data_IF_944646971273
#
_entry.id   IF_944646971273
#
_cell.length_a   1.000
_cell.length_b   1.000
_cell.length_c   1.000
_cell.angle_alpha   90.00
_cell.angle_beta   90.00
_cell.angle_gamma   90.00
#
_symmetry.space_group_name_H-M   'P 1'
#
loop_
_entity.id
_entity.type
_entity.pdbx_description
1 polymer ?
#
# COMPACT_ATOMS: atom_id res chain seq x y z
N UNK A 1 22.18 10.53 -1.31
CA UNK A 1 22.26 11.11 0.20
C UNK A 1 22.13 12.23 0.51
N UNK A 2 23.02 13.00 0.50
CA UNK A 2 22.66 14.59 0.73
C UNK A 2 21.68 14.86 0.30
N UNK A 3 20.89 14.69 -0.97
CA UNK A 3 19.57 15.08 -1.10
C UNK A 3 18.58 14.90 -0.47
N UNK A 4 18.55 13.65 -0.22
CA UNK A 4 17.70 13.12 0.86
C UNK A 4 17.23 13.69 2.26
N UNK A 5 18.81 13.46 3.10
CA UNK A 5 19.05 14.10 3.91
C UNK A 5 18.35 15.60 4.47
N UNK A 6 18.56 16.67 3.16
CA UNK A 6 18.47 17.71 3.17
C UNK A 6 17.12 18.51 2.66
N UNK A 7 16.07 17.40 2.60
CA UNK A 7 15.06 17.57 2.04
C UNK A 7 13.88 16.36 3.45
N UNK A 8 13.95 17.40 4.40
CA UNK A 8 13.05 16.11 5.59
C UNK A 8 12.04 16.61 5.70
N UNK A 9 11.07 15.49 6.07
CA UNK A 9 9.54 15.44 5.94
C UNK A 9 9.06 16.68 6.96
N UNK A 10 7.85 17.91 7.05
CA UNK A 10 7.55 18.68 7.83
C UNK A 10 6.84 18.44 8.63
N UNK A 11 6.34 16.69 8.25
CA UNK A 11 5.36 16.16 9.20
C UNK A 11 6.07 16.25 10.72
N UNK A 12 5.27 16.44 11.62
CA UNK A 12 5.95 16.33 13.33
C UNK A 12 6.24 15.16 13.62
N UNK A 13 6.95 15.23 14.47
CA UNK A 13 7.33 13.20 14.72
C UNK A 13 6.50 12.25 15.78
N UNK A 14 5.48 13.27 16.10
CA UNK A 14 4.40 12.46 16.97
C UNK A 14 3.20 12.01 15.82
N UNK A 15 2.86 11.01 15.50
CA UNK A 15 1.95 10.44 14.34
C UNK A 15 0.00 10.80 14.67
N UNK A 16 0.14 10.92 16.25
CA UNK A 16 -0.89 10.91 16.92
C UNK A 16 -1.24 12.06 16.73
N UNK A 17 -0.32 13.22 16.79
CA UNK A 17 -0.71 14.56 16.31
C UNK A 17 -0.82 14.87 15.27
N UNK A 18 -0.76 13.95 14.35
CA UNK A 18 -0.75 14.23 12.92
C UNK A 18 -2.28 13.82 12.40
N UNK A 19 -2.73 12.90 12.69
CA UNK A 19 -3.99 12.27 12.86
C UNK A 19 -4.92 13.18 12.84
N UNK A 20 -4.83 13.64 14.36
CA UNK A 20 -5.72 14.32 15.72
C UNK A 20 -5.60 15.57 14.90
N UNK A 21 -4.49 16.05 14.36
CA UNK A 21 -4.33 17.57 13.85
C UNK A 21 -5.49 18.10 12.43
N UNK A 22 -6.13 16.51 11.59
CA UNK A 22 -6.57 16.74 10.53
C UNK A 22 -5.89 16.73 9.47
N UNK A 23 -4.86 16.14 9.59
CA UNK A 23 -3.91 15.87 8.25
C UNK A 23 -4.36 15.12 7.12
N UNK A 24 -5.52 14.25 7.55
CA UNK A 24 -6.25 13.34 6.96
C UNK A 24 -7.09 13.30 6.43
N UNK A 25 -8.39 13.66 7.68
CA UNK A 25 -9.97 13.82 8.04
C UNK A 25 -9.84 15.12 8.64
N UNK A 26 -11.35 16.06 8.44
CA UNK A 26 -11.79 16.59 9.71
C UNK A 26 -12.51 15.83 10.49
N UNK A 27 -12.71 16.35 12.22
CA UNK A 27 -13.88 15.83 12.66
C UNK A 27 -15.13 15.70 12.50
N UNK A 28 -15.65 14.71 12.67
CA UNK A 28 -15.31 13.74 13.80
C UNK A 28 -14.71 12.56 13.79
N UNK A 29 -14.06 12.31 12.09
CA UNK A 29 -13.15 11.47 11.64
C UNK A 29 -11.48 11.59 12.04
N UNK A 30 -10.60 12.62 12.28
CA UNK A 30 -9.48 12.64 12.74
C UNK A 30 -9.15 12.00 13.88
N UNK A 31 -9.84 10.71 14.20
CA UNK A 31 -9.84 9.93 15.38
C UNK A 31 -8.49 8.66 14.92
N UNK A 32 -7.73 8.44 16.24
CA UNK A 32 -6.90 7.31 15.84
C UNK A 32 -7.57 6.21 17.07
N UNK A 33 -7.77 4.76 16.10
CA UNK A 33 -8.13 3.95 16.01
C UNK A 33 -6.99 3.12 16.39
N UNK A 34 -6.38 2.68 15.57
CA UNK A 34 -5.30 1.75 16.12
C UNK A 34 -4.08 1.94 16.57
N UNK A 35 -3.15 1.02 16.22
CA UNK A 35 -1.81 1.21 16.99
C UNK A 35 -1.40 2.96 15.88
N UNK A 36 -0.48 3.40 16.34
CA UNK A 36 -0.02 4.49 16.12
C UNK A 36 1.56 4.55 16.83
N UNK A 37 2.52 4.50 16.20
CA UNK A 37 3.96 4.70 16.92
C UNK A 37 4.73 6.51 16.32
N UNK A 38 5.81 7.21 16.96
CA UNK A 38 6.26 8.08 16.35
C UNK A 38 7.03 7.82 15.06
N UNK A 39 7.57 8.50 14.66
CA UNK A 39 8.38 8.56 12.91
C UNK A 39 9.49 8.81 13.49
N UNK A 40 10.90 8.46 12.66
CA UNK A 40 11.78 7.91 13.03
C UNK A 40 12.47 9.44 11.53
N UNK A 41 13.55 9.93 11.83
CA UNK A 41 14.49 10.64 10.62
C UNK A 41 14.10 10.15 9.41
N UNK A 42 15.02 11.17 8.51
CA UNK A 42 15.05 10.51 7.01
C UNK A 42 15.97 9.49 7.44
N UNK A 43 15.48 8.28 6.61
CA UNK A 43 16.79 7.40 6.44
C UNK A 43 15.83 6.50 4.57
N UNK A 44 16.66 5.50 4.85
CA UNK A 44 17.24 4.83 3.46
C UNK A 44 17.93 3.73 3.42
N UNK A 45 17.88 3.01 1.50
CA UNK A 45 18.61 3.12 0.89
C UNK A 45 19.05 2.80 -0.16
N UNK A 46 19.65 2.50 -0.87
CA UNK A 46 19.48 2.32 -2.81
C UNK A 46 20.55 0.97 -2.66
N UNK A 47 20.01 0.04 -3.49
CA UNK A 47 20.26 -1.54 -3.82
C UNK A 47 20.23 -1.56 -5.31
N UNK A 48 21.72 -1.56 -6.01
CA UNK A 48 21.98 -2.06 -7.13
C UNK A 48 22.84 -3.13 -7.61
N UNK A 49 21.86 -4.04 -8.47
CA UNK A 49 22.97 -5.75 -8.57
C UNK A 49 22.65 -6.12 -7.85
N UNK A 50 21.84 -6.32 -6.59
CA UNK A 50 21.61 -6.48 -5.31
C UNK A 50 22.68 -6.68 -4.25
N UNK A 51 23.19 -5.34 -4.47
CA UNK A 51 24.27 -4.76 -3.27
C UNK A 51 23.37 -3.34 -3.27
N UNK A 52 23.95 -3.46 -1.48
CA UNK A 52 23.51 -2.29 -1.05
C UNK A 52 24.99 -0.98 -1.59
N UNK A 53 24.15 -0.44 -2.01
CA UNK A 53 24.99 1.17 -2.71
C UNK A 53 25.66 2.32 -1.32
N UNK A 54 24.13 2.17 -0.79
CA UNK A 54 24.11 3.39 0.13
C UNK A 54 23.18 3.34 1.17
N UNK A 55 23.36 3.31 2.56
CA UNK A 55 22.24 3.46 3.40
C UNK A 55 22.66 4.98 4.16
N UNK A 56 21.19 5.42 4.83
CA UNK A 56 21.66 6.58 5.25
C UNK A 56 20.40 6.60 6.85
N UNK A 57 20.79 6.91 7.86
CA UNK A 57 19.48 7.44 8.73
C UNK A 57 19.76 5.86 9.30
N UNK A 58 18.62 6.23 10.56
CA UNK A 58 18.33 4.69 11.54
C UNK A 58 17.34 3.66 10.53
N UNK A 59 18.25 2.96 9.75
CA UNK A 59 17.55 1.86 8.86
C UNK A 59 16.64 0.50 9.47
N UNK A 60 16.77 0.48 10.62
CA UNK A 60 16.81 -0.16 11.30
C UNK A 60 15.42 -0.15 12.27
N UNK A 61 15.18 1.08 12.35
CA UNK A 61 14.16 1.84 12.90
C UNK A 61 12.34 1.28 12.34
N UNK A 62 11.48 0.89 13.13
CA UNK A 62 10.47 0.22 12.76
C UNK A 62 8.94 1.13 12.53
N UNK A 63 8.84 1.71 11.30
CA UNK A 63 8.24 3.21 11.37
C UNK A 63 6.60 3.05 10.73
N UNK A 64 5.96 3.84 11.02
CA UNK A 64 4.65 3.72 10.27
C UNK A 64 4.91 3.77 8.61
N UNK A 65 4.66 2.84 7.53
CA UNK A 65 4.68 2.70 6.49
C UNK A 65 3.43 3.62 5.81
N UNK A 66 2.39 3.71 6.44
CA UNK A 66 0.81 4.51 5.62
C UNK A 66 0.67 3.34 4.30
N UNK A 67 0.51 4.16 3.25
CA UNK A 67 -0.06 3.61 2.15
C UNK A 67 0.65 2.45 1.36
N UNK A 68 2.02 2.84 1.80
CA UNK A 68 3.25 1.58 1.25
C UNK A 68 2.15 0.27 1.52
N UNK A 69 1.64 0.10 2.66
CA UNK A 69 0.74 -1.01 2.96
C UNK A 69 0.07 -1.60 1.76
N UNK A 70 -0.70 -0.62 1.30
CA UNK A 70 -1.58 -1.42 0.29
C UNK A 70 -0.98 -2.10 -0.87
N UNK A 71 0.32 -2.06 -1.29
CA UNK A 71 1.56 -2.86 -1.89
C UNK A 71 1.64 -3.93 -1.84
N UNK A 72 1.83 -4.06 -0.03
CA UNK A 72 1.63 -5.33 0.40
C UNK A 72 0.55 -6.77 0.12
N UNK A 73 -0.35 -5.53 0.32
CA UNK A 73 -2.04 -6.55 -0.28
C UNK A 73 -1.85 -6.65 -1.24
N UNK A 74 -1.57 -5.81 -2.73
CA UNK A 74 -1.05 -6.26 -3.59
C UNK A 74 -0.77 -7.65 -3.94
N UNK A 75 0.51 -7.56 -3.34
CA UNK A 75 1.43 -8.52 -3.19
C UNK A 75 0.52 -10.28 -2.76
N UNK A 76 0.01 -10.00 -1.93
CA UNK A 76 -0.91 -11.09 -1.61
C UNK A 76 -2.06 -11.20 -2.01
N UNK A 77 -2.31 -10.43 -2.99
CA UNK A 77 -3.61 -10.91 -4.00
C UNK A 77 -3.31 -11.40 -5.01
N UNK A 78 -1.87 -11.52 -5.39
CA UNK A 78 -0.97 -12.41 -6.33
C UNK A 78 -0.54 -13.57 -5.90
N UNK A 79 -0.42 -13.51 -5.02
CA UNK A 79 -0.15 -14.64 -4.35
C UNK A 79 -1.43 -15.91 -4.00
N UNK A 80 -2.57 -15.01 -3.84
CA UNK A 80 -3.68 -15.77 -4.06
C UNK A 80 -3.82 -15.95 -5.82
N UNK A 81 -3.89 -15.45 -6.01
CA UNK A 81 -3.92 -15.68 -7.78
C UNK A 81 -2.73 -16.76 -8.80
N UNK A 82 -1.62 -17.24 -7.64
CA UNK A 82 -0.49 -17.82 -8.13
C UNK A 82 -0.80 -19.28 -7.05
N UNK A 83 -1.51 -19.13 -6.42
CA UNK A 83 -2.03 -20.50 -5.34
C UNK A 83 -2.79 -21.01 -6.18
N UNK A 84 -3.68 -20.86 -7.22
CA UNK A 84 -5.07 -20.94 -7.26
C UNK A 84 -6.14 -20.72 -6.55
N UNK A 85 -6.05 -19.87 -5.73
CA UNK A 85 -7.23 -19.71 -4.83
C UNK A 85 -8.60 -18.91 -5.96
N UNK A 86 -7.98 -17.86 -6.48
CA UNK A 86 -8.87 -17.18 -7.37
C UNK A 86 -8.87 -17.39 -9.10
N UNK A 87 -9.81 -17.48 -9.89
CA UNK A 87 -9.21 -18.10 -11.34
C UNK A 87 -8.85 -16.89 -11.71
N UNK A 88 -8.78 -15.41 -11.53
CA UNK A 88 -8.18 -14.40 -11.60
C UNK A 88 -8.78 -12.79 -11.23
N UNK A 89 -8.55 -12.15 -11.61
CA UNK A 89 -8.63 -10.56 -11.06
C UNK A 89 -9.85 -9.77 -11.24
N UNK A 90 -10.50 -10.65 -12.61
CA UNK A 90 -11.81 -9.53 -13.20
C UNK A 90 -12.47 -11.03 -12.54
N UNK A 91 -12.52 -11.82 -11.44
CA UNK A 91 -13.61 -12.47 -10.98
C UNK A 91 -14.44 -11.75 -9.52
N UNK A 92 -15.73 -11.80 -9.70
CA UNK A 92 -16.25 -11.16 -8.49
C UNK A 92 -15.86 -11.49 -6.84
N UNK A 93 -16.13 -10.79 -6.66
CA UNK A 93 -14.99 -11.27 -4.74
C UNK A 93 -16.37 -12.51 -4.03
N UNK A 94 -17.38 -12.16 -4.40
CA UNK A 94 -18.63 -12.92 -4.04
C UNK A 94 -18.75 -14.71 -4.17
N UNK A 95 -17.90 -14.70 -5.35
CA UNK A 95 -17.85 -16.11 -5.92
C UNK A 95 -17.05 -16.99 -5.05
N UNK A 96 -16.12 -16.56 -4.11
CA UNK A 96 -14.92 -16.67 -2.93
C UNK A 96 -15.39 -16.49 -1.38
N UNK A 97 -16.00 -15.66 -1.47
CA UNK A 97 -16.23 -14.87 -0.21
C UNK A 97 -17.34 -14.89 0.19
N UNK A 98 -17.94 -15.56 0.88
CA UNK A 98 -19.22 -15.49 1.76
C UNK A 98 -19.44 -14.91 2.93
N UNK A 99 -19.51 -13.38 2.64
CA UNK A 99 -19.55 -12.38 3.83
C UNK A 99 -20.34 -11.19 3.12
N UNK A 100 -21.37 -10.44 4.18
CA UNK A 100 -22.08 -9.83 4.33
C UNK A 100 -21.86 -8.58 3.78
N UNK A 101 -20.37 -8.08 3.49
CA UNK A 101 -19.38 -6.78 2.98
C UNK A 101 -19.55 -7.49 1.18
N UNK A 102 -19.74 -8.06 0.91
CA UNK A 102 -19.92 -8.65 -0.56
C UNK A 102 -21.02 -9.16 -1.29
N UNK A 103 -22.46 -8.92 -0.36
CA UNK A 103 -23.57 -9.24 -1.27
C UNK A 103 -24.34 -7.97 -1.06
N UNK A 104 -25.84 -8.21 -1.72
CA UNK A 104 -26.47 -7.58 -2.35
C UNK A 104 -25.98 -7.02 -3.34
N UNK A 105 -27.27 -5.75 -4.53
CA UNK A 105 -26.49 -5.93 -6.33
C UNK A 105 -25.79 -5.32 -6.33
N UNK A 106 -25.16 -4.56 -5.49
CA UNK A 106 -23.73 -3.63 -6.10
C UNK A 106 -22.70 -4.57 -5.36
N UNK A 107 -22.28 -5.11 -4.53
CA UNK A 107 -20.75 -5.46 -3.58
C UNK A 107 -20.47 -6.91 -3.92
N UNK A 108 -21.96 -7.59 -4.63
CA UNK A 108 -21.66 -8.83 -5.11
C UNK A 108 -21.37 -9.00 -6.57
N UNK A 109 -20.98 -8.01 -7.09
CA UNK A 109 -20.42 -7.49 -8.70
C UNK A 109 -18.67 -6.94 -8.63
N UNK A 110 -18.82 -6.70 -7.65
CA UNK A 110 -17.37 -6.27 -7.57
C UNK A 110 -16.09 -7.34 -7.55
N UNK A 111 -15.38 -7.04 -8.66
CA UNK A 111 -14.18 -8.13 -8.82
C UNK A 111 -13.11 -7.52 -7.65
N UNK A 112 -11.91 -8.66 -7.75
CA UNK A 112 -10.95 -8.53 -7.24
C UNK A 112 -9.77 -7.44 -7.88
N UNK A 113 -9.77 -7.07 -9.10
CA UNK A 113 -9.18 -6.27 -9.96
C UNK A 113 -9.89 -4.65 -9.55
N UNK A 114 -11.33 -4.60 -9.58
CA UNK A 114 -11.51 -3.61 -8.82
C UNK A 114 -11.39 -2.69 -7.59
N UNK A 115 -11.47 -3.65 -6.55
CA UNK A 115 -10.60 -3.22 -5.65
C UNK A 115 -9.30 -2.96 -5.51
N UNK A 116 -8.08 -4.01 -6.29
CA UNK A 116 -7.30 -3.46 -6.40
C UNK A 116 -6.39 -2.25 -7.30
N UNK A 117 -7.71 -1.48 -8.52
CA UNK A 117 -7.29 -0.90 -8.95
C UNK A 117 -7.55 0.52 -8.59
N UNK A 118 -8.24 0.44 -7.52
CA UNK A 118 -9.22 1.46 -6.81
C UNK A 118 -10.47 2.13 -7.70
N UNK A 119 -11.26 0.86 -8.35
CA UNK A 119 -12.30 1.65 -8.87
C UNK A 119 -13.51 0.72 -8.75
N UNK A 120 -13.89 0.09 -7.50
CA UNK A 120 -14.55 -0.79 -6.92
C UNK A 120 -16.34 -0.20 -6.68
N UNK A 121 -16.51 1.07 -6.12
CA UNK A 121 -17.21 2.10 -6.16
C UNK A 121 -18.53 0.71 -4.73
N UNK A 122 -17.44 -0.04 -4.25
CA UNK A 122 -17.91 -0.45 -3.00
C UNK A 122 -18.60 0.32 -2.23
N UNK A 123 -19.35 -0.22 -1.15
CA UNK A 123 -20.01 0.84 -0.12
C UNK A 123 -20.83 -0.09 0.98
N UNK A 124 -20.65 0.59 2.24
CA UNK A 124 -20.81 0.19 3.08
C UNK A 124 -20.00 0.87 4.67
N UNK A 125 -20.61 -0.21 5.38
CA UNK A 125 -19.68 0.37 6.55
C UNK A 125 -18.70 -0.90 7.11
N UNK A 126 -17.58 -0.88 7.28
CA UNK A 126 -16.55 -2.01 7.92
C UNK A 126 -15.68 -1.58 8.93
N UNK A 127 -15.75 -2.20 10.43
CA UNK A 127 -15.47 -1.55 11.23
C UNK A 127 -15.58 -0.37 12.15
N UNK A 128 -17.04 -0.46 12.05
CA UNK A 128 -17.61 0.76 11.88
C UNK A 128 -17.02 1.99 11.24
N UNK A 129 -16.46 2.33 10.64
CA UNK A 129 -16.07 3.46 9.43
C UNK A 129 -17.17 3.25 8.77
N UNK A 130 -18.14 4.05 7.59
CA UNK A 130 -18.72 4.35 6.71
C UNK A 130 -17.80 4.58 5.40
N UNK A 131 -17.54 4.14 4.66
CA UNK A 131 -16.92 4.31 3.08
C UNK A 131 -17.09 5.68 2.43
N UNK A 132 -18.74 6.30 2.98
CA UNK A 132 -18.32 7.70 2.25
C UNK A 132 -17.39 8.86 3.50
N UNK A 133 -16.76 8.38 4.27
CA UNK A 133 -16.02 8.66 5.11
C UNK A 133 -14.54 9.16 4.20
N UNK A 134 -14.09 7.92 3.37
CA UNK A 134 -12.88 8.22 2.47
C UNK A 134 -13.11 8.48 0.79
N UNK A 135 -14.36 9.19 0.80
CA UNK A 135 -14.54 9.09 -1.05
C UNK A 135 -14.19 10.59 -0.94
N UNK A 136 -13.84 10.76 -2.73
CA UNK A 136 -13.24 11.89 -3.53
C UNK A 136 -11.66 12.33 -2.43
N UNK A 137 -10.65 11.22 -1.99
CA UNK A 137 -10.15 11.99 -1.12
C UNK A 137 -8.65 12.92 -2.67
N UNK A 138 -8.69 13.68 -2.34
CA UNK A 138 -7.22 14.83 -2.67
C UNK A 138 -6.52 13.77 -2.29
N UNK A 139 -4.91 13.03 -3.09
CA UNK A 139 -4.30 12.67 -2.98
C UNK A 139 -2.54 13.38 -2.49
N UNK A 140 -2.87 14.68 -2.71
CA UNK A 140 -1.96 15.81 -2.52
C UNK A 140 -2.79 16.64 -1.35
N UNK A 141 -1.69 17.42 -0.40
CA UNK A 141 -1.97 18.28 0.58
C UNK A 141 -2.32 19.43 0.18
N UNK A 142 -4.20 20.09 0.46
CA UNK A 142 -4.42 21.58 -0.48
C UNK A 142 -4.91 21.86 1.19
N UNK A 143 -4.61 23.74 0.89
CA UNK A 143 -5.14 24.06 1.84
C UNK A 143 -6.83 24.32 1.61
N UNK A 144 -7.83 23.54 0.80
CA UNK A 144 -9.02 24.00 0.12
C UNK A 144 -9.74 23.05 1.23
N UNK A 145 -10.76 23.90 1.67
CA UNK A 145 -11.90 23.51 2.76
C UNK A 145 -13.22 22.50 2.15
N UNK A 146 -13.04 22.68 0.64
CA UNK A 146 -13.77 21.89 0.05
C UNK A 146 -13.34 20.38 -0.11
N UNK A 147 -12.63 19.91 0.60
CA UNK A 147 -11.96 18.63 0.61
C UNK A 147 -13.51 17.61 1.43
N UNK A 148 -13.07 16.21 0.34
CA UNK A 148 -14.56 15.24 0.54
C UNK A 148 -15.65 16.10 -0.20
N UNK A 149 -16.10 16.03 -1.45
CA UNK A 149 -17.65 15.47 -1.53
C UNK A 149 -18.11 14.67 -1.24
N UNK A 150 -18.27 13.88 0.34
CA UNK A 150 -18.67 12.77 0.67
C UNK A 150 -20.59 12.53 0.13
N UNK A 151 -21.08 13.64 -1.00
CA UNK A 151 -22.35 13.75 -1.29
C UNK A 151 -22.13 12.75 -2.50
N UNK A 152 -20.84 12.86 -3.44
CA UNK A 152 -20.82 12.11 -4.42
C UNK A 152 -21.28 11.01 -4.27
N UNK A 153 -22.45 11.19 -5.43
CA UNK A 153 -23.05 9.47 -5.73
C UNK A 153 -22.69 8.45 -5.84
N UNK A 154 -22.28 7.05 -5.26
CA UNK A 154 -21.67 5.89 -6.17
C UNK A 154 -22.26 5.44 -7.90
N UNK A 155 -21.29 5.74 -8.67
CA UNK A 155 -21.38 5.26 -10.06
C UNK A 155 -21.36 3.96 -10.03
N UNK A 156 -21.02 3.11 -11.05
CA UNK A 156 -21.01 1.86 -11.32
C UNK A 156 -19.48 0.88 -11.30
N UNK A 157 -19.80 0.05 -10.50
CA UNK A 157 -18.27 -0.88 -10.08
C UNK A 157 -17.00 -0.94 -11.71
N UNK A 158 -16.05 0.13 -11.08
CA UNK A 158 -15.24 -0.21 -12.70
C UNK A 158 -15.39 1.03 -13.52
N UNK A 159 -16.24 2.07 -13.26
CA UNK A 159 -16.29 3.34 -14.30
C UNK A 159 -15.97 4.67 -13.91
N UNK A 160 -15.24 4.63 -11.94
CA UNK A 160 -14.79 5.59 -12.02
C UNK A 160 -13.51 5.32 -10.70
N UNK A 161 -12.19 6.17 -10.98
CA UNK A 161 -11.41 6.01 -10.13
C UNK A 161 -11.34 6.65 -8.72
N UNK A 162 -11.93 6.11 -7.56
CA UNK A 162 -11.53 6.95 -6.28
C UNK A 162 -10.27 6.17 -5.18
N UNK A 163 -9.26 7.12 -5.02
CA UNK A 163 -8.27 6.54 -3.85
C UNK A 163 -8.89 5.99 -2.53
N UNK A 164 -9.57 5.00 -2.20
CA UNK A 164 -10.19 4.63 -1.22
C UNK A 164 -9.25 3.77 -0.25
N UNK A 165 -9.33 4.20 1.26
CA UNK A 165 -8.60 3.11 2.62
C UNK A 165 -9.52 2.10 2.87
N UNK A 166 -10.96 2.67 2.95
CA UNK A 166 -12.37 1.69 3.21
C UNK A 166 -12.67 0.96 2.38
N UNK A 167 -12.23 0.70 1.09
CA UNK A 167 -12.18 -0.16 -0.24
C UNK A 167 -11.26 -1.37 0.27
N UNK A 168 -9.96 -0.67 0.51
CA UNK A 168 -8.86 -1.88 0.79
C UNK A 168 -9.04 -2.38 2.06
N UNK A 169 -9.71 -1.68 2.94
CA UNK A 169 -10.47 -2.65 4.25
C UNK A 169 -10.87 -3.50 4.21
N UNK A 170 -11.93 -3.90 2.96
CA UNK A 170 -12.70 -4.30 2.35
C UNK A 170 -11.75 -5.65 1.34
N UNK A 171 -11.19 -5.30 0.64
CA UNK A 171 -9.83 -5.97 -0.05
C UNK A 171 -8.98 -7.05 1.60
N UNK A 172 -8.30 -6.25 2.42
CA UNK A 172 -7.87 -7.16 3.77
C UNK A 172 -9.13 -8.34 3.94
N UNK A 173 -10.09 -7.59 4.23
CA UNK A 173 -11.31 -8.53 4.95
C UNK A 173 -11.37 -9.83 3.84
N UNK A 174 -11.82 -9.19 2.85
CA UNK A 174 -11.77 -10.51 1.88
C UNK A 174 -10.68 -11.51 1.79
N UNK A 175 -9.16 -11.12 1.27
CA UNK A 175 -7.91 -11.84 1.34
C UNK A 175 -8.04 -12.30 2.66
N UNK A 176 -8.24 -12.21 4.06
CA UNK A 176 -8.10 -12.69 5.66
C UNK A 176 -9.38 -13.85 5.19
N UNK A 177 -10.10 -13.93 4.86
CA UNK A 177 -11.44 -14.95 4.55
C UNK A 177 -10.86 -15.90 3.42
N UNK A 178 -10.36 -15.56 2.22
CA UNK A 178 -9.67 -16.07 1.68
C UNK A 178 -8.49 -17.35 1.83
N UNK A 179 -7.68 -16.75 2.51
CA UNK A 179 -6.54 -17.31 2.91
C UNK A 179 -7.08 -18.41 4.07
N UNK A 180 -8.12 -18.06 4.78
CA UNK A 180 -8.44 -18.47 6.20
C UNK A 180 -7.46 -18.47 7.16
N UNK A 181 -6.74 -17.25 6.95
CA UNK A 181 -5.28 -16.82 7.70
C UNK A 181 -5.21 -15.36 8.29
N UNK A 182 -4.34 -14.93 9.07
CA UNK A 182 -4.81 -13.56 9.38
C UNK A 182 -3.03 -12.99 8.08
N UNK A 183 -3.18 -12.24 7.36
CA UNK A 183 -2.60 -11.44 6.30
C UNK A 183 -1.12 -11.15 6.86
N UNK A 184 -0.50 -11.12 7.86
CA UNK A 184 0.84 -11.14 8.38
C UNK A 184 1.39 -12.34 8.24
N UNK A 185 0.80 -13.18 9.16
CA UNK A 185 0.98 -14.43 8.91
C UNK A 185 1.33 -15.41 7.53
N UNK A 186 0.46 -15.05 6.28
CA UNK A 186 0.41 -15.06 5.09
C UNK A 186 1.46 -14.62 4.44
N UNK A 187 1.75 -12.88 4.81
CA UNK A 187 2.59 -12.53 4.35
C UNK A 187 4.28 -12.96 5.14
N UNK A 188 4.09 -13.30 6.15
CA UNK A 188 5.10 -14.24 6.96
C UNK A 188 5.66 -15.17 6.33
N UNK A 189 4.66 -16.22 6.18
CA UNK A 189 4.66 -17.30 5.41
C UNK A 189 5.87 -17.48 4.07
N UNK A 190 5.76 -16.22 2.91
CA UNK A 190 6.35 -15.92 1.80
C UNK A 190 8.03 -15.88 2.06
N UNK A 191 8.71 -15.23 2.84
CA UNK A 191 9.83 -15.12 3.23
C UNK A 191 9.99 -14.39 4.09
N UNK A 192 11.66 -14.82 5.06
CA UNK A 192 11.41 -14.15 6.89
C UNK A 192 12.06 -12.93 6.70
N UNK A 193 12.10 -12.32 5.79
CA UNK A 193 12.34 -11.06 5.84
C UNK A 193 11.15 -9.74 5.74
N UNK A 194 9.80 -10.26 5.53
CA UNK A 194 8.59 -9.86 5.76
C UNK A 194 7.97 -10.70 7.43
N UNK A 195 8.69 -11.03 7.82
CA UNK A 195 8.16 -11.51 9.56
C UNK A 195 8.36 -11.22 10.70
N UNK A 196 8.15 -11.15 11.90
CA UNK A 196 8.07 -9.81 12.50
C UNK A 196 9.26 -9.56 13.24
N UNK A 197 10.48 -9.60 13.23
CA UNK A 197 11.79 -9.16 13.24
C UNK A 197 12.00 -7.61 12.18
N UNK A 198 11.05 -7.53 11.47
CA UNK A 198 11.36 -6.50 10.19
C UNK A 198 10.04 -5.44 10.58
N UNK A 199 8.92 -5.83 11.03
CA UNK A 199 8.13 -5.12 10.91
C UNK A 199 6.86 -5.76 12.09
N UNK A 200 5.44 -4.82 11.93
CA UNK A 200 3.97 -5.76 12.33
C UNK A 200 3.12 -4.85 11.29
N UNK A 201 2.14 -5.91 11.25
CA UNK A 201 1.00 -5.19 10.33
C UNK A 201 -0.23 -5.04 11.24
N UNK A 202 -1.20 -4.45 11.80
CA UNK A 202 -1.96 -4.49 12.65
C UNK A 202 -3.33 -3.82 12.34
N UNK A 203 -4.11 -3.81 12.77
CA UNK A 203 -5.82 -4.01 12.40
C UNK A 203 -6.45 -2.48 13.88
N UNK A 204 -7.53 -2.73 14.29
CA UNK A 204 -8.18 -1.76 15.21
C UNK A 204 -8.50 -2.49 16.33
N UNK A 205 -7.76 -3.86 16.72
CA UNK A 205 -8.38 -5.08 18.03
C UNK A 205 -9.39 -5.29 17.58
N UNK A 206 -10.35 -5.53 18.64
CA UNK A 206 -12.05 -6.00 18.80
C UNK A 206 -12.61 -5.19 17.40
N UNK A 207 -12.71 -3.71 17.34
CA UNK A 207 -12.93 -3.52 16.27
C UNK A 207 -12.86 -4.32 14.85
N UNK A 208 -12.06 -4.74 14.43
CA UNK A 208 -11.57 -5.44 13.34
C UNK A 208 -11.46 -6.75 13.41
N UNK A 209 -12.03 -7.49 14.63
CA UNK A 209 -11.80 -8.76 15.07
C UNK A 209 -13.02 -9.53 14.21
N UNK A 210 -12.72 -10.71 13.28
CA UNK A 210 -13.69 -11.29 12.79
C UNK A 210 -13.48 -12.77 13.14
N UNK A 211 -14.63 -13.38 13.20
CA UNK A 211 -14.40 -15.40 13.24
C UNK A 211 -14.07 -15.59 11.92
N UNK A 212 -13.11 -16.48 11.98
CA UNK A 212 -12.69 -17.67 10.92
C UNK A 212 -12.94 -19.08 11.81
N UNK A 213 -12.90 -19.89 10.75
CA UNK A 213 -13.17 -21.29 10.97
C UNK A 213 -12.64 -22.25 12.40
N UNK A 214 -11.20 -21.67 12.06
CA UNK A 214 -10.24 -21.81 13.06
C UNK A 214 -10.37 -21.31 14.41
N UNK A 215 -10.54 -19.51 14.37
CA UNK A 215 -10.16 -18.60 15.68
C UNK A 215 -10.69 -17.54 15.22
N UNK A 216 -11.46 -16.50 15.80
CA UNK A 216 -11.37 -15.11 15.65
C UNK A 216 -9.91 -14.61 15.12
N UNK A 217 -9.85 -13.63 14.20
CA UNK A 217 -8.38 -13.18 13.74
C UNK A 217 -9.23 -11.46 13.98
N UNK A 218 -8.30 -11.15 14.16
CA UNK A 218 -7.66 -9.47 13.85
C UNK A 218 -7.80 -9.21 11.90
N UNK A 219 -8.49 -8.70 11.75
CA UNK A 219 -8.35 -8.14 10.20
C UNK A 219 -7.23 -7.04 10.54
N UNK A 220 -5.87 -7.20 9.54
CA UNK A 220 -5.00 -6.34 9.69
C UNK A 220 -5.60 -4.63 8.27
N UNK A 221 -5.36 -4.11 8.87
CA UNK A 221 -6.34 -2.77 7.84
C UNK A 221 -4.89 -2.14 6.88
N UNK A 222 -5.36 -1.60 5.74
CA UNK A 222 -5.10 -0.87 4.20
C UNK A 222 -4.20 -0.48 4.61
N UNK A 223 -3.98 0.75 5.83
CA UNK A 223 -2.98 1.87 5.59
C UNK A 223 -3.22 2.39 7.08
N UNK A 224 -2.35 3.69 7.91
CA UNK A 224 -2.11 3.98 8.44
C UNK A 224 -3.07 5.32 9.40
N UNK A 225 -4.25 5.62 8.30
CA UNK A 225 -5.10 6.69 8.08
C UNK A 225 -5.27 7.07 9.40
N UNK A 226 -6.09 5.88 10.29
CA UNK A 226 -7.04 5.79 11.56
C UNK A 226 -5.59 5.32 12.41
N UNK A 227 -4.64 5.13 12.30
CA UNK A 227 -3.59 3.80 12.87
C UNK A 227 -3.68 2.09 12.48
N UNK A 228 -3.03 1.56 12.87
CA UNK A 228 -2.73 0.31 12.42
C UNK A 228 -1.99 0.15 11.33
N UNK A 229 -2.06 -0.82 10.38
CA UNK A 229 -1.48 -1.07 9.27
C UNK A 229 -0.24 -1.87 9.16
N UNK A 230 0.84 -1.42 8.21
CA UNK A 230 2.03 -1.94 8.46
C UNK A 230 3.07 -0.58 8.56
N UNK A 231 3.73 -1.00 9.66
CA UNK A 231 5.02 -0.88 10.14
C UNK A 231 6.26 -1.70 10.23
N UNK A 232 7.16 -0.91 9.53
CA UNK A 232 8.38 -1.73 8.72
C UNK A 232 9.85 -1.00 8.85
N UNK A 233 11.09 -1.46 8.53
CA UNK A 233 12.69 -1.18 9.03
C UNK A 233 12.54 -1.05 6.87
N UNK A 234 13.31 -0.61 6.88
CA UNK A 234 13.77 -0.07 5.37
C UNK A 234 14.22 -1.46 5.37
N UNK A 235 14.43 -2.74 5.65
CA UNK A 235 15.32 -3.74 5.10
C UNK A 235 13.92 -4.50 4.75
N UNK A 236 13.10 -4.20 5.14
CA UNK A 236 11.88 -4.90 4.80
C UNK A 236 10.99 -4.48 3.54
N UNK A 237 11.02 -3.40 3.48
CA UNK A 237 10.77 -2.51 1.98
C UNK A 237 11.55 -2.58 1.19
N UNK A 238 12.84 -3.05 1.20
CA UNK A 238 13.59 -3.48 0.29
C UNK A 238 13.57 -4.51 -0.24
N UNK A 239 13.16 -6.39 0.44
CA UNK A 239 12.87 -7.10 0.18
C UNK A 239 11.50 -7.06 -0.56
N UNK A 240 10.44 -6.29 -0.31
CA UNK A 240 9.43 -6.24 -0.95
C UNK A 240 9.96 -5.56 -2.63
N UNK A 241 10.83 -4.76 -2.60
CA UNK A 241 11.09 -4.00 -3.52
C UNK A 241 12.11 -4.97 -4.69
N UNK A 242 12.74 -5.48 -4.21
CA UNK A 242 14.03 -6.64 -4.77
C UNK A 242 13.37 -8.39 -5.23
N UNK A 243 11.65 -8.11 -4.59
CA UNK A 243 10.95 -9.16 -4.77
C UNK A 243 9.94 -9.16 -6.24
N UNK A 244 9.65 -7.64 -6.54
CA UNK A 244 9.08 -7.11 -7.79
C UNK A 244 10.12 -6.59 -8.59
N UNK A 245 11.40 -6.09 -8.19
CA UNK A 245 12.28 -6.04 -9.40
C UNK A 245 12.59 -7.97 -10.41
N UNK A 246 12.81 -8.60 -9.11
CA UNK A 246 13.18 -10.11 -9.56
C UNK A 246 12.15 -10.75 -10.15
N UNK A 247 10.91 -9.84 -10.43
CA UNK A 247 9.25 -10.48 -10.56
C UNK A 247 8.91 -11.93 -10.59
N UNK A 248 9.02 -11.81 -8.96
CA UNK A 248 8.61 -13.30 -7.60
C UNK A 248 10.08 -13.82 -7.46
N UNK A 249 11.05 -13.51 -7.96
CA UNK A 249 12.29 -13.76 -7.48
C UNK A 249 13.07 -13.32 -6.59
N UNK A 250 13.49 -13.80 -5.27
CA UNK A 250 14.01 -12.55 -4.02
C UNK A 250 15.25 -13.46 -4.04
N UNK A 251 16.48 -12.96 -3.51
CA UNK A 251 17.36 -14.23 -3.51
C UNK A 251 17.51 -15.40 -3.81
N UNK A 252 17.85 -15.72 -5.08
CA UNK A 252 17.87 -16.86 -6.34
C UNK A 252 16.51 -18.24 -5.76
N UNK A 253 15.76 -17.51 -4.85
CA UNK A 253 14.43 -18.42 -4.76
C UNK A 253 13.28 -17.75 -5.72
N UNK A 254 12.51 -18.95 -6.40
CA UNK A 254 11.18 -18.26 -7.20
C UNK A 254 10.36 -18.40 -5.55
N UNK A 255 9.74 -17.23 -5.14
CA UNK A 255 8.65 -17.27 -3.76
C UNK A 255 7.20 -16.62 -4.99
N UNK A 256 7.35 -16.37 -6.27
CA UNK A 256 5.86 -15.63 -6.57
C UNK A 256 6.30 -16.24 -8.27
N UNK A 257 5.15 -16.62 -9.03
CA UNK A 257 4.89 -16.87 -10.67
C UNK A 257 5.63 -15.29 -11.30
N UNK A 258 5.86 -14.88 -12.51
CA UNK A 258 6.24 -14.04 -13.10
C UNK A 258 4.89 -13.30 -13.48
N UNK A 259 3.75 -14.41 -13.53
CA UNK A 259 2.73 -14.48 -14.43
C UNK A 259 1.82 -13.29 -13.44
N UNK A 260 1.47 -13.94 -12.27
CA UNK A 260 0.81 -13.54 -11.28
C UNK A 260 1.10 -11.84 -10.93
N UNK A 261 1.99 -11.72 -10.91
CA UNK A 261 2.93 -10.07 -11.18
C UNK A 261 2.53 -9.24 -12.14
N UNK A 262 2.94 -9.70 -13.00
CA UNK A 262 2.37 -9.12 -14.67
C UNK A 262 0.85 -8.68 -14.33
N UNK A 263 0.53 -9.77 -14.30
CA UNK A 263 -1.32 -9.46 -13.43
C UNK A 263 -1.49 -8.58 -12.91
N UNK A 264 -0.79 -8.33 -11.73
CA UNK A 264 -0.73 -7.74 -10.87
C UNK A 264 -0.53 -5.56 -10.81
N UNK A 265 0.80 -5.77 -11.93
CA UNK A 265 1.04 -4.25 -11.64
C UNK A 265 0.07 -4.19 -13.52
N UNK A 266 -0.85 -4.81 -14.25
CA UNK A 266 -1.69 -4.27 -15.48
C UNK A 266 -1.92 -2.97 -14.82
N UNK A 267 -1.41 -1.80 -15.83
CA UNK A 267 -2.19 -0.39 -15.64
C UNK A 267 -3.16 -0.25 -15.64
N UNK A 268 -4.58 0.21 -14.42
CA UNK A 268 -5.57 0.41 -14.70
C UNK A 268 -6.10 1.53 -15.90
N UNK A 269 -7.14 1.18 -16.16
CA UNK A 269 -7.67 2.29 -17.83
C UNK A 269 -8.07 3.25 -17.71
N UNK A 270 -8.23 3.44 -16.03
CA UNK A 270 -9.12 5.07 -15.59
C UNK A 270 -8.22 5.83 -15.00
N UNK A 271 -7.11 4.87 -14.68
CA UNK A 271 -5.89 5.71 -13.90
C UNK A 271 -4.62 5.30 -14.91
N UNK A 272 -4.08 5.41 -15.30
CA UNK A 272 -2.75 4.61 -16.22
C UNK A 272 -1.39 4.79 -15.35
N UNK A 273 -1.14 5.65 -14.24
CA UNK A 273 -0.16 6.00 -13.72
C UNK A 273 -0.75 4.58 -11.72
N UNK A 274 -1.68 4.23 -12.22
CA UNK A 274 -2.05 3.10 -10.96
C UNK A 274 -2.53 1.66 -11.85
N UNK A 275 -1.82 0.79 -11.11
CA UNK A 275 -2.68 -0.81 -11.12
C UNK A 275 -2.45 -1.89 -9.95
N UNK A 276 -3.02 -2.47 -9.39
CA UNK A 276 -2.43 -3.70 -8.25
C UNK A 276 -2.13 -2.95 -7.19
N UNK A 277 -2.56 -2.01 -6.67
CA UNK A 277 -2.61 -1.39 -5.13
C UNK A 277 -0.57 -1.05 -5.60
N UNK A 278 -0.19 -0.56 -6.47
CA UNK A 278 0.95 -0.07 -6.94
C UNK A 278 0.94 1.40 -8.15
N UNK A 279 1.89 2.15 -7.86
CA UNK A 279 2.01 3.48 -8.60
C UNK A 279 3.01 3.19 -10.18
N UNK A 280 2.46 3.55 -11.10
CA UNK A 280 3.18 3.04 -12.19
C UNK A 280 3.56 4.09 -12.96
N UNK A 281 4.68 4.55 -13.07
CA UNK A 281 5.55 5.26 -14.40
C UNK A 281 5.23 5.51 -15.61
N UNK A 282 4.01 5.01 -15.53
CA UNK A 282 3.45 4.67 -17.28
C UNK A 282 4.00 6.63 -17.92
N UNK A 283 4.15 6.42 -18.68
CA UNK A 283 4.28 7.50 -19.63
C UNK A 283 5.51 8.65 -18.52
N UNK A 284 5.99 8.18 -18.16
CA UNK A 284 6.99 8.85 -16.82
C UNK A 284 6.48 9.86 -16.20
N UNK A 285 5.29 9.42 -15.99
CA UNK A 285 4.51 10.90 -15.27
C UNK A 285 4.40 11.21 -13.94
N UNK A 286 5.43 10.36 -13.35
CA UNK A 286 5.19 10.31 -11.76
C UNK A 286 6.48 10.70 -11.11
N UNK A 287 7.68 10.27 -11.88
CA UNK A 287 8.80 9.89 -11.93
C UNK A 287 9.75 10.82 -13.27
N UNK A 288 9.87 11.65 -13.70
CA UNK A 288 10.37 12.20 -15.18
C UNK A 288 12.01 11.52 -15.33
N UNK A 289 12.74 11.45 -14.41
CA UNK A 289 14.35 10.72 -14.36
C UNK A 289 14.14 9.00 -14.16
N UNK A 290 13.21 8.82 -13.18
CA UNK A 290 12.91 6.98 -13.65
C UNK A 290 12.62 6.72 -15.03
N UNK A 291 12.64 5.20 -14.80
CA UNK A 291 11.78 4.91 -16.34
C UNK A 291 10.86 4.95 -16.23
N UNK A 292 9.79 4.34 -17.41
CA UNK A 292 9.10 4.05 -17.52
C UNK A 292 8.46 2.98 -17.01
N UNK A 293 9.29 2.10 -17.22
CA UNK A 293 9.25 0.89 -16.56
C UNK A 293 8.80 0.34 -14.38
N UNK A 294 9.76 1.78 -14.11
CA UNK A 294 9.62 1.98 -12.88
C UNK A 294 8.48 2.09 -12.17
N UNK A 295 8.18 1.12 -10.79
CA UNK A 295 6.80 1.32 -9.81
C UNK A 295 7.03 1.73 -8.71
N UNK A 296 6.55 2.09 -7.85
CA UNK A 296 6.72 2.34 -7.23
C UNK A 296 5.26 2.14 -5.90
N UNK A 297 6.08 2.23 -4.59
CA UNK A 297 4.96 2.27 -3.00
C UNK A 297 5.30 3.85 -2.55
N UNK A 298 3.60 4.54 -2.21
CA UNK A 298 4.04 5.57 -1.50
C UNK A 298 3.16 6.09 -0.34
N UNK A 299 3.69 6.07 0.61
CA UNK A 299 2.92 6.56 2.21
C UNK A 299 3.46 7.70 2.16
N UNK A 300 2.14 8.40 2.75
CA UNK A 300 2.11 10.00 3.30
C UNK A 300 3.68 10.13 4.63
N UNK A 301 3.56 11.09 4.55
CA UNK A 301 5.29 11.93 5.02
C UNK A 301 6.15 11.49 4.23
N UNK A 302 5.99 10.94 2.68
CA UNK A 302 7.13 10.36 2.55
C UNK A 302 7.96 9.16 2.37
N UNK A 303 7.29 7.78 2.44
CA UNK A 303 7.67 6.83 2.47
C UNK A 303 7.44 6.09 0.83
N UNK A 304 8.68 6.05 0.28
CA UNK A 304 8.69 6.09 -0.78
C UNK A 304 9.45 4.44 -0.96
N UNK A 305 8.89 3.29 -1.93
CA UNK A 305 9.74 2.13 -2.54
C UNK A 305 9.91 2.45 -4.03
N UNK A 306 11.08 2.61 -4.21
CA UNK A 306 11.13 2.84 -5.97
C UNK A 306 12.08 1.44 -6.08
N UNK A 307 10.66 0.94 -7.31
CA UNK A 307 11.84 -0.34 -8.42
C UNK A 307 12.01 -0.25 -9.87
N UNK A 308 13.14 -0.13 -9.99
CA UNK A 308 13.74 0.42 -11.39
C UNK A 308 14.36 -0.88 -12.17
N UNK A 309 13.55 -1.38 -12.76
CA UNK A 309 13.97 -2.11 -13.95
C UNK A 309 15.26 -2.28 -14.55
N UNK A 310 15.35 -1.10 -15.43
CA UNK A 310 16.55 -0.96 -16.23
C UNK A 310 17.64 -0.20 -15.38
N UNK A 311 17.83 -0.46 -14.35
CA UNK A 311 18.92 -0.04 -13.72
C UNK A 311 19.39 -1.21 -12.27
N UNK A 312 18.64 -2.16 -12.77
CA UNK A 312 18.68 -3.25 -11.39
C UNK A 312 18.86 -2.70 -9.86
N UNK A 313 17.61 -1.73 -9.97
CA UNK A 313 17.76 -0.80 -8.71
C UNK A 313 16.57 -1.16 -8.02
N UNK A 314 16.93 -0.97 -6.67
CA UNK A 314 15.54 -1.11 -5.76
C UNK A 314 16.09 0.81 -4.70
N UNK A 315 15.34 1.60 -4.15
CA UNK A 315 15.70 2.38 -3.10
C UNK A 315 14.48 2.59 -2.67
N UNK A 316 14.72 2.69 -1.25
CA UNK A 316 13.99 3.16 0.16
C UNK A 316 13.99 4.37 0.57
N UNK A 317 13.35 5.04 0.81
CA UNK A 317 13.46 6.83 1.29
C UNK A 317 12.38 7.50 1.99
N UNK A 318 12.78 7.10 3.23
CA UNK A 318 11.48 7.58 4.63
C UNK A 318 11.83 9.30 4.61
N UNK A 319 10.57 9.78 4.99
CA UNK A 319 10.25 11.14 5.73
C UNK A 319 11.26 12.08 4.82
N UNK A 320 10.59 12.51 3.77
CA UNK A 320 11.39 12.94 2.89
C UNK A 320 10.36 14.05 2.28
N UNK A 321 10.72 15.27 1.60
CA UNK A 321 9.10 15.57 1.14
C UNK A 321 9.15 15.18 -0.47
N UNK A 322 7.98 15.41 -1.46
CA UNK A 322 7.91 14.71 -2.23
C UNK A 322 8.77 15.51 -3.14
N UNK A 323 9.05 16.44 -3.39
CA UNK A 323 10.26 17.23 -4.01
C UNK A 323 11.83 16.85 -3.86
N UNK A 324 11.84 16.84 -2.49
CA UNK A 324 12.83 15.66 -2.40
C UNK A 324 12.92 14.59 -2.64
N UNK A 325 12.15 13.39 -2.91
CA UNK A 325 11.93 12.39 -3.36
C UNK A 325 12.40 12.82 -4.93
N UNK A 326 11.49 13.80 -5.82
CA UNK A 326 11.75 13.92 -7.41
C UNK A 326 13.53 14.17 -7.49
N UNK A 327 14.07 15.23 -6.78
CA UNK A 327 15.46 15.32 -7.03
C UNK A 327 16.39 14.31 -6.40
N UNK A 328 16.04 13.26 -5.08
CA UNK A 328 16.58 12.07 -4.92
C UNK A 328 16.55 11.29 -5.81
N UNK A 329 15.46 10.91 -6.40
CA UNK A 329 15.46 9.84 -8.19
C UNK A 329 16.18 10.79 -9.09
N UNK A 330 16.44 12.02 -9.71
CA UNK A 330 17.42 12.57 -10.23
C UNK A 330 18.56 11.83 -10.09
N UNK A 331 18.76 12.83 -9.36
CA UNK A 331 20.08 12.46 -8.31
C UNK A 331 21.09 10.93 -8.98
N UNK A 332 19.98 10.11 -8.63
CA UNK A 332 20.23 8.24 -8.25
C UNK A 332 20.05 8.12 -9.86
N UNK A 333 19.59 8.32 -10.51
CA UNK A 333 19.16 8.46 -12.11
C UNK A 333 20.77 8.92 -12.86
N UNK A 334 21.40 9.65 -12.54
CA UNK A 334 21.95 10.57 -13.05
C UNK A 334 23.77 10.00 -12.67
N UNK A 335 24.19 9.76 -11.72
CA UNK A 335 25.05 9.00 -10.75
C UNK A 335 24.77 7.26 -11.34
N UNK A 336 23.75 6.88 -12.34
CA UNK A 336 24.17 5.72 -12.79
C UNK A 336 23.45 5.58 -14.48
N UNK A 337 24.05 6.79 -14.68
CA UNK A 337 24.01 6.93 -16.27
C UNK A 337 25.56 7.09 -16.84
#
# INVERSE_FOLDING_TARGET
MAVAEAHPSPWPRDIRAVIEGCAFDPPPWNVVIGKVRDRGGPSGRVVVGGRSLVEWGDTDRVDMAFSVTKSYIGLLAAVALDRGLIAGFDEPVSRRIDDPAFAGPRNATVTWRQLLDQTSEWSGTLFGLPDIVDRDRQLAPTDDPARFDRGTPLRAPGTYWDYNDGRVNALCLALTRLFDAPLPEVLAGIDPAFGPLTGAWDGWGERSTVALPARPVEIAVGGGHWGGGLSATVGRHGALGRLVLGRGALDGRRLLSTEALDALLTPCPLQPVYGGLWWLNTGRRLQPAASERAVFAFGVGMTAIWVEPERDLVAVARWITPTGFAAFVAAVAEALA
#
